data_IF_093034356386
#
_entry.id   IF_093034356386
#
_cell.length_a   1.000
_cell.length_b   1.000
_cell.length_c   1.000
_cell.angle_alpha   90.00
_cell.angle_beta   90.00
_cell.angle_gamma   90.00
#
_symmetry.space_group_name_H-M   'P 1'
#
loop_
_entity.id
_entity.type
_entity.pdbx_description
1 polymer ?
#
# COMPACT_ATOMS: atom_id res chain seq x y z
N UNK A 1 -34.57 -18.13 -20.26
CA UNK A 1 -33.49 -17.05 -20.74
C UNK A 1 -33.03 -16.03 -19.44
N UNK A 2 -32.02 -16.90 -18.95
CA UNK A 2 -31.37 -15.87 -17.68
C UNK A 2 -30.32 -15.08 -18.19
N UNK A 3 -30.77 -13.63 -18.11
CA UNK A 3 -29.86 -12.41 -18.30
C UNK A 3 -28.45 -12.84 -17.63
N UNK A 4 -27.71 -12.85 -18.07
CA UNK A 4 -26.35 -12.74 -17.81
C UNK A 4 -25.98 -11.30 -17.21
N UNK A 5 -25.48 -11.38 -15.79
CA UNK A 5 -25.10 -10.30 -15.18
C UNK A 5 -23.72 -10.06 -15.84
N UNK A 6 -23.90 -8.79 -16.90
CA UNK A 6 -22.59 -8.67 -17.37
C UNK A 6 -21.36 -7.29 -16.26
N UNK A 7 -20.90 -8.32 -15.80
CA UNK A 7 -20.05 -7.33 -14.99
C UNK A 7 -18.57 -7.12 -15.94
N UNK A 8 -18.96 -6.20 -16.89
CA UNK A 8 -18.21 -5.47 -17.71
C UNK A 8 -17.30 -4.29 -17.04
N UNK A 9 -15.84 -4.05 -16.54
CA UNK A 9 -15.14 -3.07 -16.44
C UNK A 9 -14.47 -3.34 -14.98
N UNK A 10 -14.27 -4.78 -14.64
CA UNK A 10 -12.90 -4.76 -13.69
C UNK A 10 -12.20 -6.09 -13.61
N UNK A 11 -10.92 -5.84 -14.85
CA UNK A 11 -9.80 -6.63 -14.64
C UNK A 11 -10.08 -7.41 -13.88
N UNK A 12 -9.13 -8.82 -13.74
CA UNK A 12 -9.59 -9.42 -13.13
C UNK A 12 -7.60 -9.31 -12.24
N UNK A 13 -7.79 -9.73 -10.57
CA UNK A 13 -6.93 -8.60 -9.70
C UNK A 13 -5.86 -9.64 -10.24
N UNK A 14 -4.86 -9.60 -10.12
CA UNK A 14 -3.09 -9.99 -10.06
C UNK A 14 -2.67 -11.21 -9.60
N UNK A 15 -3.10 -11.29 -8.52
CA UNK A 15 -3.08 -12.25 -7.53
C UNK A 15 -3.71 -13.70 -8.04
N UNK A 16 -5.02 -13.48 -8.96
CA UNK A 16 -5.69 -14.53 -9.56
C UNK A 16 -5.05 -15.14 -10.61
N UNK A 17 -3.99 -14.06 -11.44
CA UNK A 17 -3.45 -14.87 -12.37
C UNK A 17 -2.33 -15.60 -12.02
N UNK A 18 -1.34 -15.12 -11.07
CA UNK A 18 -0.49 -15.43 -10.39
C UNK A 18 0.06 -16.81 -9.70
N UNK A 19 -1.60 -16.83 -8.83
CA UNK A 19 -1.79 -17.83 -8.05
C UNK A 19 -2.29 -19.19 -9.15
N UNK A 20 -2.41 -19.04 -10.17
CA UNK A 20 -3.06 -20.05 -11.12
C UNK A 20 -1.53 -20.47 -11.98
N UNK A 21 -1.19 -19.43 -11.92
CA UNK A 21 0.13 -19.86 -13.02
C UNK A 21 1.31 -20.95 -12.23
N UNK A 22 1.26 -20.43 -10.85
CA UNK A 22 2.43 -20.91 -9.94
C UNK A 22 1.94 -22.44 -10.10
N UNK A 23 1.14 -23.09 -10.53
CA UNK A 23 0.83 -24.88 -10.39
C UNK A 23 1.59 -25.35 -11.73
N UNK A 24 1.89 -24.09 -12.72
CA UNK A 24 2.35 -25.32 -13.72
C UNK A 24 3.54 -25.57 -13.60
N UNK A 25 4.62 -25.07 -12.78
CA UNK A 25 6.11 -25.11 -12.20
C UNK A 25 7.01 -26.48 -11.78
N UNK A 26 6.34 -27.50 -11.59
CA UNK A 26 6.96 -28.93 -10.72
C UNK A 26 7.06 -29.89 -11.97
N UNK A 27 8.33 -30.61 -12.02
CA UNK A 27 8.48 -31.72 -13.08
C UNK A 27 8.58 -32.38 -11.90
N UNK A 28 7.66 -33.70 -12.83
CA UNK A 28 7.70 -35.20 -12.51
C UNK A 28 6.41 -35.73 -12.30
N UNK A 29 6.05 -36.48 -12.39
CA UNK A 29 4.87 -37.52 -12.22
C UNK A 29 2.86 -37.05 -11.65
N UNK A 30 2.36 -37.81 -12.56
CA UNK A 30 0.62 -37.51 -12.49
C UNK A 30 0.38 -36.80 -12.49
N UNK A 31 0.11 -35.19 -12.86
CA UNK A 31 -1.15 -33.99 -12.19
C UNK A 31 -2.51 -34.52 -12.71
N UNK A 32 -3.04 -35.08 -11.23
CA UNK A 32 -4.35 -34.66 -11.42
C UNK A 32 -4.76 -33.12 -11.49
N UNK A 33 -5.55 -32.54 -12.10
CA UNK A 33 -6.13 -31.40 -12.46
C UNK A 33 -6.53 -30.63 -11.20
N UNK A 34 -5.78 -29.40 -10.81
CA UNK A 34 -5.72 -28.76 -9.76
C UNK A 34 -7.46 -27.62 -10.27
N UNK A 35 -8.34 -27.73 -9.50
CA UNK A 35 -9.17 -27.11 -9.97
C UNK A 35 -8.80 -25.30 -9.44
N UNK A 36 -9.39 -24.73 -10.49
CA UNK A 36 -9.30 -23.22 -10.62
C UNK A 36 -8.94 -22.64 -9.33
N UNK A 37 -8.49 -21.86 -8.79
CA UNK A 37 -9.23 -21.10 -7.11
C UNK A 37 -10.52 -20.61 -7.79
N UNK A 38 -11.39 -20.44 -7.61
CA UNK A 38 -12.85 -19.65 -6.66
C UNK A 38 -12.29 -19.23 -5.63
N UNK A 39 -11.58 -18.15 -5.17
CA UNK A 39 -11.88 -17.64 -4.03
C UNK A 39 -13.21 -16.57 -4.42
N UNK A 40 -13.73 -16.65 -3.51
CA UNK A 40 -15.35 -16.06 -3.28
C UNK A 40 -15.14 -14.87 -3.90
N UNK A 41 -16.27 -14.06 -4.50
CA UNK A 41 -16.79 -12.83 -5.19
C UNK A 41 -16.89 -11.55 -4.20
N UNK A 42 -16.85 -12.01 -2.59
CA UNK A 42 -16.89 -11.54 -1.34
C UNK A 42 -15.08 -10.82 -0.88
N UNK A 43 -14.23 -11.73 -1.16
CA UNK A 43 -13.00 -11.34 -1.12
C UNK A 43 -12.52 -10.70 -1.69
N UNK A 44 -12.44 -11.17 -3.50
CA UNK A 44 -12.31 -9.87 -4.32
C UNK A 44 -13.02 -8.44 -3.92
N UNK A 45 -14.35 -8.55 -3.89
CA UNK A 45 -15.04 -7.46 -3.48
C UNK A 45 -14.52 -6.26 -2.61
N UNK A 46 -14.16 -7.33 -1.33
CA UNK A 46 -13.22 -6.82 -0.32
C UNK A 46 -11.87 -6.29 -0.02
N UNK A 47 -10.98 -7.12 -1.23
CA UNK A 47 -9.65 -6.44 -1.39
C UNK A 47 -9.57 -5.52 -2.72
N UNK A 48 -10.54 -5.33 -3.82
CA UNK A 48 -10.76 -4.21 -4.29
C UNK A 48 -11.29 -2.73 -3.60
N UNK A 49 -12.22 -3.51 -2.97
CA UNK A 49 -12.70 -1.74 -1.86
C UNK A 49 -11.41 -1.46 -0.98
N UNK A 50 -10.58 -1.84 -0.46
CA UNK A 50 -9.41 -1.58 0.39
C UNK A 50 -8.49 -1.05 -0.38
N UNK A 51 -8.33 -1.71 -1.72
CA UNK A 51 -7.58 -1.00 -3.19
C UNK A 51 -7.76 0.75 -3.23
N UNK A 52 -9.74 0.56 -3.01
CA UNK A 52 -9.66 1.99 -3.45
C UNK A 52 -9.56 2.96 -2.99
N UNK A 53 -9.77 2.63 -1.27
CA UNK A 53 -9.78 3.54 0.19
C UNK A 53 -7.98 3.98 -0.35
N UNK A 54 -7.19 2.75 -0.32
CA UNK A 54 -5.86 3.17 -0.94
C UNK A 54 -5.60 4.53 -1.63
N UNK A 55 -6.16 3.89 -3.08
CA UNK A 55 -6.06 5.32 -4.10
C UNK A 55 -6.49 6.76 -3.86
N UNK A 56 -7.71 6.25 -3.01
CA UNK A 56 -8.27 8.02 -2.12
C UNK A 56 -7.20 8.79 -1.84
N UNK A 57 -6.33 7.79 -0.68
CA UNK A 57 -5.35 8.08 0.20
C UNK A 57 -4.25 8.87 -0.49
N UNK A 58 -4.01 8.03 -1.45
CA UNK A 58 -2.63 8.46 -2.69
C UNK A 58 -2.41 10.05 -2.92
N UNK A 59 -4.16 9.74 -3.81
CA UNK A 59 -4.73 11.34 -4.28
C UNK A 59 -4.83 12.65 -3.25
N UNK A 60 -5.06 12.00 -1.93
CA UNK A 60 -5.01 12.99 -1.05
C UNK A 60 -3.49 13.64 -0.62
N UNK A 61 -2.25 12.68 -0.62
CA UNK A 61 -1.18 12.48 0.21
C UNK A 61 -0.45 13.75 -1.35
N UNK A 62 -0.77 13.24 -2.91
CA UNK A 62 -0.45 14.35 -3.68
C UNK A 62 -1.03 15.56 -3.88
N UNK A 63 -2.16 15.91 -3.33
CA UNK A 63 -3.13 17.12 -2.97
C UNK A 63 -2.55 17.57 -2.22
N UNK A 64 -2.14 17.52 -1.02
CA UNK A 64 -1.48 17.44 -0.02
C UNK A 64 -0.19 18.34 -0.49
N UNK A 65 0.60 17.27 -0.55
CA UNK A 65 2.11 17.89 -1.47
C UNK A 65 2.08 18.88 -2.81
N UNK A 66 1.46 18.93 -3.24
CA UNK A 66 0.79 20.33 -4.19
C UNK A 66 1.45 21.68 -3.43
N UNK A 67 0.29 21.59 -2.15
CA UNK A 67 0.25 23.38 -1.58
C UNK A 67 2.10 23.16 -1.28
N UNK A 68 2.75 22.60 -1.23
CA UNK A 68 4.28 22.94 -0.61
C UNK A 68 5.03 23.30 -2.28
N UNK A 69 4.15 23.62 -2.90
CA UNK A 69 5.05 24.81 -4.47
C UNK A 69 6.60 25.07 -4.63
N UNK A 70 5.99 26.25 -3.32
CA UNK A 70 7.15 26.78 -2.47
C UNK A 70 8.65 26.40 -2.26
N UNK A 71 8.02 24.92 -1.59
CA UNK A 71 8.56 24.08 -0.63
C UNK A 71 9.00 23.38 -1.97
N UNK A 72 9.14 23.11 -3.11
CA UNK A 72 9.19 21.51 -4.27
C UNK A 72 10.04 20.67 -3.70
N UNK A 73 11.17 21.41 -3.16
CA UNK A 73 12.60 20.71 -3.30
C UNK A 73 12.92 19.81 -1.79
N UNK A 74 11.80 19.98 -0.84
CA UNK A 74 11.22 19.73 0.40
C UNK A 74 11.36 17.95 0.45
N UNK A 75 12.20 17.49 1.82
CA UNK A 75 11.98 16.07 1.50
C UNK A 75 11.07 15.18 1.82
N UNK A 76 10.23 15.92 2.57
CA UNK A 76 8.99 15.51 3.22
C UNK A 76 7.99 15.46 1.59
N UNK A 77 8.01 16.25 1.03
CA UNK A 77 7.46 16.53 -0.03
C UNK A 77 7.84 15.20 -1.35
N UNK A 78 9.15 15.32 -1.21
CA UNK A 78 9.82 14.41 -2.35
C UNK A 78 9.26 12.43 -1.71
N UNK A 79 9.35 12.75 -0.52
CA UNK A 79 9.08 11.28 -0.03
C UNK A 79 7.38 10.70 -0.25
N UNK A 80 6.65 11.78 0.28
CA UNK A 80 5.01 11.69 0.42
C UNK A 80 5.12 11.45 -1.21
N UNK A 81 5.19 11.88 -2.06
CA UNK A 81 4.82 11.53 -3.71
C UNK A 81 5.48 10.37 -4.26
N UNK A 82 6.77 9.84 -3.49
CA UNK A 82 7.70 8.23 -3.86
C UNK A 82 6.85 7.55 -3.06
N UNK A 83 6.36 7.68 -1.80
CA UNK A 83 4.86 6.69 -1.15
C UNK A 83 3.67 6.54 -2.05
N UNK A 84 2.90 7.43 -2.24
CA UNK A 84 1.98 7.69 -2.54
C UNK A 84 2.27 6.94 -4.03
N UNK A 85 3.28 6.95 -5.26
CA UNK A 85 3.44 6.69 -6.32
C UNK A 85 3.56 4.50 -6.00
N UNK A 86 4.19 4.30 -4.93
CA UNK A 86 4.43 3.05 -4.30
C UNK A 86 2.87 2.59 -4.40
N UNK A 87 2.03 3.19 -3.34
CA UNK A 87 0.90 2.61 -2.87
C UNK A 87 0.22 2.31 -3.83
N UNK A 88 0.24 3.36 -4.77
CA UNK A 88 -1.16 3.62 -6.54
C UNK A 88 -0.66 2.06 -7.16
N UNK A 89 0.78 1.60 -7.15
CA UNK A 89 1.38 0.53 -7.80
C UNK A 89 0.48 -0.84 -7.14
N UNK A 90 0.37 -0.51 -5.82
CA UNK A 90 0.33 -1.68 -5.40
C UNK A 90 -1.48 -1.59 -5.34
N UNK A 91 -2.04 -0.81 -5.37
CA UNK A 91 -4.06 -0.75 -5.73
C UNK A 91 -4.09 -1.28 -7.26
N UNK A 92 -3.28 -0.58 -8.22
CA UNK A 92 -3.32 -1.34 -9.36
C UNK A 92 -3.04 -2.58 -9.58
N UNK A 93 -2.35 -3.45 -8.72
CA UNK A 93 -2.27 -4.71 -8.54
C UNK A 93 -3.86 -5.40 -8.34
N UNK A 94 -4.08 -4.84 -7.22
CA UNK A 94 -5.59 -5.09 -6.60
C UNK A 94 -6.84 -5.20 -7.91
N UNK A 95 -6.46 -4.06 -9.23
CA UNK A 95 -7.37 -4.09 -10.19
C UNK A 95 -6.84 -4.69 -11.43
N UNK A 96 -6.00 -5.87 -11.37
CA UNK A 96 -5.91 -6.42 -12.46
C UNK A 96 -4.55 -5.76 -13.68
N UNK A 97 -3.76 -4.35 -13.14
CA UNK A 97 -3.11 -3.72 -13.96
C UNK A 97 -1.60 -3.28 -13.16
N UNK A 98 -1.25 -2.40 -13.84
CA UNK A 98 0.06 -1.63 -13.22
C UNK A 98 1.42 -2.23 -13.47
N UNK A 99 2.29 -1.90 -12.93
CA UNK A 99 3.68 -2.84 -13.10
C UNK A 99 3.43 -4.00 -12.34
N UNK A 100 3.27 -4.31 -11.01
CA UNK A 100 3.35 -5.64 -10.29
C UNK A 100 2.80 -6.80 -10.66
N UNK A 101 3.18 -8.20 -10.96
CA UNK A 101 2.97 -9.13 -11.54
C UNK A 101 2.03 -10.23 -11.40
N UNK A 102 2.80 -10.20 -10.34
CA UNK A 102 3.18 -11.35 -9.28
C UNK A 102 2.96 -10.97 -7.76
N UNK A 103 2.69 -11.61 -6.83
CA UNK A 103 2.36 -11.71 -5.58
C UNK A 103 3.92 -11.54 -4.89
N UNK A 104 4.94 -11.90 -5.27
CA UNK A 104 6.19 -11.78 -5.27
C UNK A 104 6.25 -9.97 -5.45
N UNK A 105 6.32 -9.40 -7.01
CA UNK A 105 6.07 -7.93 -6.73
C UNK A 105 5.68 -7.21 -6.02
N UNK A 106 4.45 -7.68 -5.54
CA UNK A 106 4.25 -7.09 -4.93
C UNK A 106 4.44 -6.82 -3.20
N UNK A 107 5.11 -8.41 -2.49
CA UNK A 107 5.85 -8.00 -1.32
C UNK A 107 6.97 -6.92 -1.25
N UNK A 108 7.98 -7.69 -2.28
CA UNK A 108 9.04 -6.47 -2.61
C UNK A 108 9.09 -5.09 -2.51
N UNK A 109 7.48 -4.65 -3.44
CA UNK A 109 7.10 -3.53 -3.31
C UNK A 109 6.66 -3.15 -1.54
N UNK A 110 6.04 -3.72 -1.24
CA UNK A 110 5.93 -3.59 0.13
C UNK A 110 6.80 -3.36 1.40
N UNK A 111 8.13 -4.20 0.78
CA UNK A 111 9.15 -4.01 1.48
C UNK A 111 9.62 -2.52 1.40
N UNK A 112 9.94 -1.97 0.01
CA UNK A 112 10.56 -0.71 -0.75
C UNK A 112 9.69 0.36 0.18
N UNK A 113 7.98 0.17 0.14
CA UNK A 113 7.38 1.07 0.68
C UNK A 113 7.34 0.99 2.24
N UNK A 114 8.16 0.36 2.98
CA UNK A 114 8.18 0.15 4.42
C UNK A 114 9.46 1.03 4.89
N UNK A 115 10.60 0.84 3.96
CA UNK A 115 11.67 1.76 4.03
C UNK A 115 11.51 2.82 3.43
N UNK A 116 10.91 3.37 2.73
CA UNK A 116 10.48 4.61 2.68
C UNK A 116 9.81 5.48 3.54
N UNK A 117 9.15 4.80 3.97
CA UNK A 117 8.11 5.28 5.55
C UNK A 117 9.28 5.27 6.58
N UNK A 118 9.68 4.66 6.81
CA UNK A 118 11.07 4.49 8.01
C UNK A 118 11.97 5.92 7.56
N UNK A 119 12.07 6.21 5.94
CA UNK A 119 13.17 7.25 5.83
C UNK A 119 11.73 8.83 6.22
N UNK A 120 10.99 8.51 5.42
CA UNK A 120 9.84 9.69 6.20
C UNK A 120 9.89 10.25 7.47
N UNK A 121 9.57 8.95 8.19
CA UNK A 121 9.94 8.86 9.81
C UNK A 121 11.09 10.08 10.04
N UNK A 122 12.21 10.04 9.71
CA UNK A 122 13.41 10.18 9.86
C UNK A 122 13.99 11.74 9.60
N UNK A 123 12.93 11.88 8.27
CA UNK A 123 13.07 13.34 7.84
C UNK A 123 12.34 14.48 8.64
N UNK A 124 10.85 13.78 8.86
CA UNK A 124 9.81 14.38 9.72
C UNK A 124 10.36 14.49 11.15
N UNK A 125 11.05 13.90 11.80
CA UNK A 125 11.29 13.56 13.30
C UNK A 125 12.48 15.32 13.06
N UNK A 126 13.71 14.99 12.30
CA UNK A 126 14.52 16.39 12.17
C UNK A 126 14.00 17.41 12.00
N UNK A 127 12.73 17.70 11.11
CA UNK A 127 12.10 18.78 10.74
C UNK A 127 11.63 19.64 12.13
N UNK A 128 10.93 18.45 13.32
CA UNK A 128 10.33 18.54 14.66
C UNK A 128 11.00 19.25 15.82
N UNK A 129 12.95 19.11 15.16
CA UNK A 129 13.35 19.79 16.21
C UNK A 129 13.43 21.42 15.81
N UNK A 130 12.83 21.62 14.66
CA UNK A 130 13.31 23.38 14.22
C UNK A 130 11.53 23.52 14.19
N UNK A 131 10.52 23.15 14.32
CA UNK A 131 9.02 23.54 14.74
C UNK A 131 9.23 24.00 16.44
N UNK A 132 8.66 25.59 16.49
CA UNK A 132 8.55 25.61 18.06
C UNK A 132 7.54 24.98 18.88
N UNK A 133 7.45 24.59 20.29
CA UNK A 133 6.83 24.37 20.83
C UNK A 133 5.62 24.63 20.90
N UNK A 134 4.55 23.64 20.00
CA UNK A 134 2.94 24.13 20.00
C UNK A 134 2.09 23.20 20.31
N UNK A 135 1.06 23.22 19.96
CA UNK A 135 -0.05 22.35 19.86
C UNK A 135 -0.55 21.67 18.53
N UNK A 136 0.27 22.16 17.37
CA UNK A 136 0.20 21.41 16.23
C UNK A 136 1.91 20.80 16.25
N UNK A 137 2.84 21.02 16.73
CA UNK A 137 3.81 20.08 16.80
C UNK A 137 3.79 18.89 17.76
N UNK A 138 2.70 18.67 18.61
CA UNK A 138 2.34 17.94 19.32
C UNK A 138 1.33 17.18 19.07
N UNK A 139 0.70 17.21 17.63
CA UNK A 139 -0.18 16.60 17.10
C UNK A 139 1.08 15.91 15.79
N UNK A 140 1.57 16.36 15.35
CA UNK A 140 2.68 16.20 14.62
C UNK A 140 3.21 15.14 14.80
N UNK A 141 3.95 15.24 16.69
CA UNK A 141 4.44 13.89 16.99
C UNK A 141 4.06 12.97 17.06
N UNK A 142 2.54 12.91 17.68
CA UNK A 142 1.82 12.09 17.90
C UNK A 142 1.38 11.31 16.76
N UNK A 143 1.49 11.79 15.62
CA UNK A 143 1.37 10.83 14.46
C UNK A 143 2.53 10.18 13.92
N UNK A 144 3.54 11.03 13.83
CA UNK A 144 5.07 10.64 13.81
C UNK A 144 5.07 9.38 14.58
N UNK A 145 5.22 8.79 15.71
CA UNK A 145 5.11 8.18 16.47
C UNK A 145 4.62 6.64 16.26
N UNK A 146 3.44 6.56 15.31
CA UNK A 146 2.73 5.53 14.65
C UNK A 146 2.92 5.04 13.14
N UNK A 147 4.07 5.77 12.81
CA UNK A 147 4.85 5.23 11.26
C UNK A 147 5.91 3.98 11.94
N UNK A 148 6.92 3.65 13.05
CA UNK A 148 7.48 2.95 12.87
C UNK A 148 6.96 1.40 12.79
N UNK A 149 5.74 1.32 13.75
CA UNK A 149 4.70 0.42 13.90
C UNK A 149 4.41 -0.10 12.97
N UNK A 150 3.82 0.42 11.53
CA UNK A 150 3.23 0.44 10.28
C UNK A 150 4.07 -0.49 9.70
N UNK A 151 5.34 -0.09 9.92
CA UNK A 151 6.91 -0.48 8.86
C UNK A 151 7.04 -1.67 9.80
N UNK A 152 6.83 -1.83 10.96
CA UNK A 152 7.51 -3.00 11.72
C UNK A 152 5.98 -4.16 11.40
N UNK A 153 5.35 -3.70 11.12
CA UNK A 153 3.85 -4.90 10.81
C UNK A 153 4.06 -5.26 9.39
N UNK A 154 4.45 -4.29 8.35
CA UNK A 154 4.40 -4.76 7.14
C UNK A 154 5.90 -5.17 7.31
N UNK A 155 6.49 -5.17 7.36
CA UNK A 155 7.74 -6.00 7.70
C UNK A 155 7.75 -7.60 7.80
N UNK A 156 7.00 -7.90 8.89
CA UNK A 156 6.76 -8.69 9.35
C UNK A 156 6.17 -10.07 8.22
N UNK A 157 5.04 -9.20 7.79
CA UNK A 157 3.78 -9.53 6.99
C UNK A 157 5.01 -10.53 5.49
N UNK A 158 5.85 -9.29 4.73
CA UNK A 158 6.04 -9.67 3.97
C UNK A 158 7.56 -10.87 4.53
N UNK A 159 7.62 -10.69 5.22
CA UNK A 159 8.96 -12.01 5.37
C UNK A 159 8.13 -12.79 5.78
N UNK A 160 6.97 -13.08 6.28
CA UNK A 160 6.80 -14.65 6.79
C UNK A 160 6.62 -15.34 5.95
N UNK A 161 7.18 -16.88 6.12
CA UNK A 161 6.86 -17.63 5.14
C UNK A 161 5.13 -17.93 4.96
N UNK A 162 4.89 -18.43 3.51
CA UNK A 162 3.50 -18.76 3.35
C UNK A 162 3.65 -19.85 1.94
N UNK A 163 2.65 -20.87 2.19
CA UNK A 163 2.29 -21.93 1.47
C UNK A 163 1.09 -22.24 1.05
N UNK A 164 0.91 -22.34 0.24
CA UNK A 164 -0.46 -22.75 0.16
C UNK A 164 -1.31 -21.44 -0.79
N UNK A 165 -2.32 -21.66 -1.41
CA UNK A 165 -3.41 -19.99 -2.55
C UNK A 165 -3.99 -19.74 -1.45
N UNK A 166 -4.68 -19.87 -0.41
CA UNK A 166 -5.63 -19.53 0.12
C UNK A 166 -4.56 -18.82 1.16
N UNK A 167 -3.26 -19.46 1.77
CA UNK A 167 -2.82 -18.49 2.31
C UNK A 167 -2.52 -17.56 2.26
N UNK A 168 -1.34 -17.47 0.71
CA UNK A 168 -0.96 -16.36 -0.16
C UNK A 168 -2.11 -15.43 -0.27
N UNK A 169 -3.49 -15.83 -0.40
CA UNK A 169 -4.05 -14.63 -0.61
C UNK A 169 -4.41 -13.84 0.83
N UNK A 170 -4.43 -14.49 1.89
CA UNK A 170 -4.47 -14.18 3.17
C UNK A 170 -3.76 -12.64 3.44
N UNK A 171 -2.22 -13.71 3.30
CA UNK A 171 -1.15 -12.50 2.94
C UNK A 171 -1.34 -11.48 2.32
N UNK A 172 -2.16 -11.54 0.88
CA UNK A 172 -1.83 -10.61 0.49
C UNK A 172 -2.85 -9.38 0.70
N UNK A 173 -3.82 -9.64 1.51
CA UNK A 173 -5.03 -9.23 1.88
C UNK A 173 -4.30 -8.25 2.97
N UNK A 174 -3.62 -8.92 3.83
CA UNK A 174 -2.98 -8.38 5.04
C UNK A 174 -2.39 -7.38 4.40
N UNK A 175 -1.03 -7.21 3.47
CA UNK A 175 -0.17 -6.57 3.22
C UNK A 175 -0.74 -5.06 2.70
N UNK A 176 -2.07 -5.78 1.88
CA UNK A 176 -2.62 -4.28 1.00
C UNK A 176 -3.35 -3.58 2.38
N UNK A 177 -4.25 -4.21 3.30
CA UNK A 177 -4.74 -3.34 4.33
C UNK A 177 -3.60 -2.61 4.68
N UNK A 178 -2.24 -3.52 5.53
CA UNK A 178 -1.75 -2.10 5.86
C UNK A 178 -1.31 -1.63 5.48
N UNK A 179 -0.57 -1.55 4.20
CA UNK A 179 -0.23 -0.27 3.35
C UNK A 179 -1.02 0.55 3.31
N UNK A 180 -2.45 -0.06 3.23
CA UNK A 180 -3.24 1.40 3.19
C UNK A 180 -3.55 1.86 4.65
N UNK A 181 -3.44 1.47 5.81
CA UNK A 181 -3.46 2.08 7.10
C UNK A 181 -1.83 2.95 7.28
N UNK A 182 -0.66 2.82 6.69
CA UNK A 182 0.42 3.56 6.80
C UNK A 182 0.47 4.73 6.20
N UNK A 183 -0.72 4.57 4.58
CA UNK A 183 -0.64 5.16 3.44
C UNK A 183 -1.48 6.76 4.69
N UNK A 184 -2.63 6.09 5.39
CA UNK A 184 -3.27 7.05 6.07
C UNK A 184 -2.71 7.86 7.28
N UNK A 185 -1.92 7.46 7.48
CA UNK A 185 -1.03 7.78 8.57
C UNK A 185 0.19 8.90 8.11
N UNK A 186 0.43 8.75 6.68
CA UNK A 186 1.77 9.20 5.77
C UNK A 186 0.88 10.60 5.36
N UNK A 187 -0.85 10.07 5.08
CA UNK A 187 -1.34 11.73 4.77
C UNK A 187 -1.30 12.62 5.86
N UNK A 188 -2.05 12.15 6.86
CA UNK A 188 -2.30 13.17 8.34
C UNK A 188 -0.62 13.84 8.78
N UNK A 189 0.76 12.74 7.84
CA UNK A 189 1.97 13.60 8.64
C UNK A 189 2.06 14.58 8.16
N UNK A 190 2.17 14.06 6.31
CA UNK A 190 2.22 15.56 5.07
C UNK A 190 1.46 17.13 5.78
N UNK A 191 -0.17 16.49 6.07
CA UNK A 191 -0.53 17.67 6.41
C UNK A 191 -0.02 18.87 7.71
N UNK A 192 0.02 17.56 8.72
CA UNK A 192 0.23 17.67 10.25
C UNK A 192 2.09 18.76 9.77
N UNK A 193 2.81 18.35 9.14
CA UNK A 193 3.90 18.81 8.60
C UNK A 193 3.92 20.28 7.49
N UNK A 194 2.57 20.37 7.02
CA UNK A 194 2.28 21.90 6.41
C UNK A 194 1.95 22.49 7.14
N UNK A 195 1.15 22.25 8.20
CA UNK A 195 0.49 23.37 9.18
C UNK A 195 1.58 24.05 10.04
N UNK A 196 2.71 23.25 10.68
CA UNK A 196 3.99 23.50 11.17
C UNK A 196 4.89 24.32 10.24
N UNK A 197 5.24 24.05 9.23
CA UNK A 197 5.63 24.85 8.18
C UNK A 197 5.31 26.47 7.92
N UNK A 198 4.18 26.51 7.98
CA UNK A 198 3.64 27.57 7.53
C UNK A 198 3.32 28.36 8.68
N UNK A 199 3.17 27.76 10.07
CA UNK A 199 2.93 28.91 11.24
C UNK A 199 3.94 29.48 11.87
N UNK A 200 5.34 28.88 11.43
CA UNK A 200 6.98 29.14 11.70
C UNK A 200 6.87 30.54 11.54
#
# INVERSE_FOLDING_TARGET
MSKGVIYTGYNKPKIFEDLNNNTNHKHGTTQKPSKPITLDVEDQQKMAKVGLEMKLLTSEVDAEAEKWDEYAENDIVKRAKAMSSMAYNMYLFTRGDGPLKTTHDLFTQAEFFAEQANKMYKTVREFSYEVPGSAEKSELSAILERIPVHCQQLQVLVKSPTVGKTATFGKVDSVIQETKNLMNEIAKLVTASFVCATKV
#
